data_IF_451116250610
#
_entry.id   IF_451116250610
#
_cell.length_a   1.000
_cell.length_b   1.000
_cell.length_c   1.000
_cell.angle_alpha   90.00
_cell.angle_beta   90.00
_cell.angle_gamma   90.00
#
_symmetry.space_group_name_H-M   'P 1'
#
loop_
_entity.id
_entity.type
_entity.pdbx_description
1 polymer ?
#
# COMPACT_ATOMS: atom_id res chain seq x y z
N UNK A 1 27.00 -13.61 41.71
CA UNK A 1 27.10 -13.54 40.24
C UNK A 1 27.32 -11.73 40.01
N UNK A 2 27.82 -11.07 40.03
CA UNK A 2 28.30 -9.96 39.70
C UNK A 2 26.75 -8.74 39.29
N UNK A 3 25.96 -8.11 40.25
CA UNK A 3 24.95 -7.38 40.12
C UNK A 3 24.75 -6.53 38.79
N UNK A 4 26.17 -6.14 38.21
CA UNK A 4 26.39 -5.37 36.96
C UNK A 4 25.80 -6.20 35.77
N UNK A 5 26.34 -7.62 35.88
CA UNK A 5 25.77 -8.81 34.40
C UNK A 5 24.43 -8.79 34.34
N UNK A 6 23.44 -8.99 35.76
CA UNK A 6 22.18 -8.89 35.95
C UNK A 6 21.29 -8.17 35.41
N UNK A 7 21.86 -6.34 35.32
CA UNK A 7 21.08 -5.11 34.99
C UNK A 7 21.61 -5.26 33.73
N UNK A 8 22.40 -5.65 33.04
CA UNK A 8 22.80 -5.33 31.80
C UNK A 8 21.87 -6.37 31.11
N UNK A 9 21.64 -8.28 31.38
CA UNK A 9 20.80 -9.02 30.90
C UNK A 9 19.73 -8.48 31.13
N UNK A 10 19.26 -8.20 31.87
CA UNK A 10 17.41 -7.36 32.14
C UNK A 10 17.02 -6.07 30.99
N UNK A 11 18.51 -5.11 31.16
CA UNK A 11 18.69 -4.02 30.04
C UNK A 11 18.33 -4.98 28.48
N UNK A 12 18.91 -5.56 28.25
CA UNK A 12 19.26 -6.60 27.29
C UNK A 12 17.81 -6.80 26.88
N UNK A 13 17.35 -7.66 27.74
CA UNK A 13 16.10 -7.95 27.53
C UNK A 13 14.73 -6.93 27.17
N UNK A 14 15.00 -6.22 28.17
CA UNK A 14 14.17 -5.01 27.73
C UNK A 14 14.00 -4.59 26.54
N UNK A 15 15.21 -4.25 25.85
CA UNK A 15 15.59 -3.46 24.75
C UNK A 15 15.25 -4.42 23.29
N UNK A 16 15.48 -6.32 24.00
CA UNK A 16 14.55 -7.01 23.00
C UNK A 16 12.93 -7.16 22.76
N UNK A 17 12.02 -6.93 24.11
CA UNK A 17 10.86 -6.25 24.19
C UNK A 17 10.26 -4.83 23.94
N UNK A 18 11.43 -4.13 23.36
CA UNK A 18 11.07 -2.54 23.02
C UNK A 18 10.93 -2.51 21.51
N UNK A 19 11.99 -4.19 20.95
CA UNK A 19 12.05 -4.23 19.38
C UNK A 19 10.42 -4.49 19.27
N UNK A 20 10.01 -4.49 18.12
CA UNK A 20 8.76 -4.69 17.23
C UNK A 20 8.70 -5.82 16.80
N UNK A 21 7.85 -6.71 18.00
CA UNK A 21 7.28 -8.21 18.16
C UNK A 21 7.17 -8.67 16.63
N UNK A 22 7.07 -8.45 15.41
CA UNK A 22 6.88 -8.64 14.21
C UNK A 22 8.35 -8.39 13.74
N UNK A 23 8.95 -7.66 13.98
CA UNK A 23 10.50 -8.00 13.55
C UNK A 23 11.53 -9.23 14.04
N UNK A 24 10.78 -9.08 15.80
CA UNK A 24 11.57 -10.87 16.37
C UNK A 24 10.59 -11.73 15.96
N UNK A 25 9.60 -11.54 15.34
CA UNK A 25 8.98 -13.03 14.86
C UNK A 25 9.14 -13.18 13.11
N UNK A 26 9.88 -12.28 12.58
CA UNK A 26 10.17 -12.31 11.34
C UNK A 26 11.71 -13.19 11.34
N UNK A 27 12.59 -13.08 12.15
CA UNK A 27 13.80 -13.22 12.57
C UNK A 27 13.86 -14.77 13.16
N UNK A 28 12.98 -15.06 13.76
CA UNK A 28 12.46 -16.81 14.31
C UNK A 28 12.08 -17.26 13.03
N UNK A 29 10.89 -16.67 11.89
CA UNK A 29 10.52 -17.54 11.00
C UNK A 29 11.90 -17.40 10.28
N UNK A 30 12.74 -16.61 9.78
CA UNK A 30 13.99 -17.05 9.05
C UNK A 30 15.12 -17.86 9.75
N UNK A 31 14.79 -18.12 10.74
CA UNK A 31 16.12 -19.03 11.22
C UNK A 31 15.63 -20.12 11.72
N UNK A 32 14.27 -20.34 11.47
CA UNK A 32 13.38 -21.62 11.74
C UNK A 32 13.34 -22.38 9.93
N UNK A 33 13.39 -21.64 9.26
CA UNK A 33 13.45 -22.06 7.87
C UNK A 33 15.04 -22.02 7.12
N UNK A 34 16.00 -21.42 7.79
CA UNK A 34 17.47 -22.10 7.85
C UNK A 34 17.67 -23.10 8.36
N UNK A 35 17.33 -23.41 9.20
CA UNK A 35 17.53 -24.31 10.44
C UNK A 35 17.11 -25.42 9.48
N UNK A 36 15.77 -25.82 8.86
CA UNK A 36 15.46 -26.55 8.29
C UNK A 36 16.10 -27.00 7.23
N UNK A 37 16.53 -25.55 6.43
CA UNK A 37 16.96 -26.45 5.26
C UNK A 37 18.40 -26.89 5.19
N UNK A 38 19.46 -26.63 6.64
CA UNK A 38 20.24 -27.03 6.94
C UNK A 38 19.75 -28.67 7.33
N UNK A 39 18.90 -28.84 7.59
CA UNK A 39 19.00 -30.44 8.32
C UNK A 39 18.03 -31.08 7.25
N UNK A 40 17.36 -30.72 6.09
CA UNK A 40 17.11 -31.13 4.63
C UNK A 40 17.91 -31.75 3.71
N UNK A 41 19.49 -30.54 4.11
CA UNK A 41 20.54 -31.24 3.38
C UNK A 41 21.71 -31.68 3.91
N UNK A 42 21.42 -32.12 5.48
CA UNK A 42 22.25 -33.29 6.07
C UNK A 42 21.64 -34.67 6.19
N UNK A 43 20.89 -35.26 5.20
CA UNK A 43 20.21 -36.58 5.26
C UNK A 43 20.91 -37.27 4.11
N UNK A 44 22.33 -36.63 3.52
CA UNK A 44 23.07 -37.21 2.36
C UNK A 44 24.31 -37.67 2.53
N UNK A 45 24.84 -37.28 4.09
CA UNK A 45 26.24 -37.56 4.05
C UNK A 45 26.40 -38.74 5.39
N UNK A 46 26.37 -39.98 4.90
CA UNK A 46 26.98 -40.94 5.66
C UNK A 46 28.29 -41.57 5.23
N UNK A 47 29.11 -41.00 5.68
CA UNK A 47 30.41 -41.51 6.18
C UNK A 47 30.77 -42.55 4.91
N UNK A 48 32.00 -42.34 4.66
CA UNK A 48 33.10 -43.31 4.44
C UNK A 48 34.65 -42.77 4.93
N UNK A 49 34.76 -43.43 6.04
CA UNK A 49 35.98 -43.35 6.45
C UNK A 49 37.46 -43.25 5.71
N UNK A 50 39.00 -42.45 6.15
CA UNK A 50 39.60 -42.59 6.01
C UNK A 50 40.83 -41.63 7.18
N UNK A 51 41.00 -42.62 8.10
CA UNK A 51 42.37 -42.22 9.21
C UNK A 51 43.13 -41.59 9.57
N UNK A 52 43.01 -40.87 10.71
CA UNK A 52 44.33 -41.32 11.73
C UNK A 52 44.44 -41.11 13.26
N UNK A 53 44.88 -42.20 14.27
CA UNK A 53 45.70 -41.81 15.02
C UNK A 53 44.90 -40.79 16.40
N UNK A 54 44.49 -41.00 17.73
CA UNK A 54 44.96 -42.46 18.40
C UNK A 54 44.39 -41.95 20.28
N UNK A 55 43.86 -42.88 20.40
CA UNK A 55 43.90 -43.44 22.14
C UNK A 55 42.15 -43.13 22.30
N UNK A 56 41.93 -43.56 23.30
CA UNK A 56 41.72 -44.51 24.06
C UNK A 56 40.53 -45.50 25.08
N UNK A 57 40.61 -46.78 24.86
CA UNK A 57 39.31 -47.40 25.82
C UNK A 57 38.23 -47.61 25.40
N UNK A 58 38.01 -49.11 24.89
CA UNK A 58 36.86 -49.92 24.37
C UNK A 58 35.93 -49.71 25.75
N UNK A 59 34.63 -49.23 25.55
CA UNK A 59 33.50 -50.06 26.23
C UNK A 59 32.76 -51.03 25.73
N UNK A 60 32.34 -52.02 26.20
CA UNK A 60 31.54 -52.99 25.64
C UNK A 60 30.24 -52.69 25.47
N UNK A 61 29.47 -52.13 23.78
CA UNK A 61 28.62 -51.91 23.81
C UNK A 61 27.61 -52.92 24.06
N UNK A 62 27.88 -54.47 24.06
CA UNK A 62 26.47 -55.25 23.83
C UNK A 62 25.75 -55.47 25.50
N UNK A 63 26.45 -54.44 26.61
CA UNK A 63 25.59 -54.47 27.65
C UNK A 63 24.50 -53.33 27.56
N UNK A 64 24.42 -52.27 26.81
CA UNK A 64 23.76 -51.16 27.21
C UNK A 64 22.41 -51.26 25.87
N UNK A 65 22.19 -52.55 25.38
CA UNK A 65 20.27 -53.12 24.86
C UNK A 65 19.69 -53.76 25.96
N UNK A 66 20.27 -53.85 27.25
CA UNK A 66 18.91 -53.70 28.04
C UNK A 66 18.25 -52.56 28.97
N UNK A 67 18.73 -51.70 28.80
CA UNK A 67 18.16 -50.42 29.94
C UNK A 67 17.56 -49.58 28.59
N UNK A 68 17.87 -49.78 27.38
CA UNK A 68 16.84 -48.50 26.66
C UNK A 68 14.86 -49.47 26.05
N UNK A 69 14.92 -50.16 26.80
CA UNK A 69 13.66 -50.53 26.61
C UNK A 69 12.68 -50.50 27.91
N UNK A 70 12.86 -49.33 28.65
CA UNK A 70 11.95 -49.06 29.41
C UNK A 70 11.47 -47.91 29.29
N UNK A 71 11.38 -46.96 28.14
CA UNK A 71 10.73 -45.52 28.13
C UNK A 71 9.82 -45.65 26.83
N UNK A 72 9.35 -46.57 26.81
CA UNK A 72 8.72 -46.43 25.38
C UNK A 72 7.00 -45.84 25.90
N UNK A 73 6.77 -46.40 27.37
CA UNK A 73 5.80 -45.62 28.19
C UNK A 73 5.40 -44.41 28.29
N UNK A 74 6.50 -43.09 28.17
CA UNK A 74 6.63 -42.39 28.27
C UNK A 74 5.75 -41.29 26.96
N UNK A 75 5.70 -42.18 25.77
CA UNK A 75 5.12 -41.55 24.68
C UNK A 75 3.83 -42.44 24.15
N UNK A 76 3.29 -43.22 25.54
CA UNK A 76 1.81 -43.65 24.89
C UNK A 76 0.79 -42.54 26.55
N UNK A 77 1.79 -41.80 27.25
CA UNK A 77 0.95 -40.87 27.66
C UNK A 77 1.43 -39.11 27.17
N UNK A 78 1.72 -39.47 25.72
CA UNK A 78 0.85 -37.90 25.59
C UNK A 78 -0.41 -37.60 25.66
N UNK A 79 -0.28 -36.84 26.91
CA UNK A 79 -1.37 -36.07 27.56
C UNK A 79 -1.82 -35.34 26.11
N UNK A 80 -2.96 -35.85 25.91
CA UNK A 80 -4.03 -35.21 25.22
C UNK A 80 -4.40 -33.65 26.12
N UNK A 81 -3.60 -33.26 25.65
CA UNK A 81 -4.09 -31.75 25.45
C UNK A 81 -4.79 -31.91 24.36
N UNK A 82 -6.22 -31.92 25.00
CA UNK A 82 -7.35 -31.28 24.54
C UNK A 82 -7.00 -29.86 23.93
N UNK A 83 -6.86 -29.49 22.56
CA UNK A 83 -6.93 -27.85 22.72
C UNK A 83 -7.46 -27.50 23.38
N UNK A 84 -7.30 -26.33 24.06
CA UNK A 84 -8.55 -25.84 25.09
C UNK A 84 -9.51 -25.20 23.82
N UNK A 85 -10.71 -25.54 23.77
CA UNK A 85 -11.90 -25.51 22.77
C UNK A 85 -12.36 -24.15 23.30
N UNK A 86 -12.66 -23.17 22.35
CA UNK A 86 -13.13 -22.16 23.17
C UNK A 86 -15.03 -22.57 23.59
N UNK A 87 -15.14 -21.82 24.37
CA UNK A 87 -17.10 -21.75 24.59
C UNK A 87 -17.56 -21.49 24.04
N UNK A 88 -18.95 -22.21 23.97
CA UNK A 88 -19.95 -21.50 23.26
C UNK A 88 -20.30 -19.76 22.86
N UNK A 89 -20.38 -19.18 24.27
CA UNK A 89 -20.12 -17.70 24.54
C UNK A 89 -18.84 -17.60 23.92
N UNK A 90 -17.97 -17.58 23.96
CA UNK A 90 -16.57 -17.17 22.67
C UNK A 90 -16.78 -17.11 21.71
N UNK A 91 -17.12 -18.31 21.64
CA UNK A 91 -17.53 -18.77 19.45
C UNK A 91 -18.91 -17.46 19.37
N UNK A 92 -19.63 -17.24 19.97
CA UNK A 92 -20.45 -16.24 19.67
C UNK A 92 -20.18 -14.95 19.33
N UNK A 93 -19.52 -14.74 20.08
CA UNK A 93 -18.71 -13.31 20.28
C UNK A 93 -17.84 -13.12 19.18
N UNK A 94 -17.09 -14.06 18.54
CA UNK A 94 -15.78 -13.97 17.46
C UNK A 94 -16.96 -13.80 16.28
N UNK A 95 -17.96 -15.03 16.13
CA UNK A 95 -18.96 -14.70 15.17
C UNK A 95 -19.50 -13.30 14.82
N UNK A 96 -20.14 -12.79 15.98
CA UNK A 96 -20.79 -11.34 16.15
C UNK A 96 -19.04 -10.32 15.39
N UNK A 97 -18.34 -10.43 15.96
CA UNK A 97 -17.09 -9.57 15.83
C UNK A 97 -16.88 -9.91 14.41
N UNK A 98 -16.58 -11.02 13.87
CA UNK A 98 -16.55 -11.36 12.19
C UNK A 98 -17.68 -10.74 10.82
N UNK A 99 -19.05 -10.89 11.76
CA UNK A 99 -19.55 -10.19 10.80
C UNK A 99 -19.60 -8.66 10.62
N UNK A 100 -18.73 -8.07 12.11
CA UNK A 100 -19.36 -6.46 11.62
C UNK A 100 -17.70 -5.91 11.01
N UNK A 101 -16.77 -6.85 11.06
CA UNK A 101 -15.52 -6.95 10.07
C UNK A 101 -15.84 -6.92 9.27
N UNK A 102 -16.57 -7.80 8.23
CA UNK A 102 -16.97 -8.21 7.19
C UNK A 102 -18.08 -7.55 6.41
N UNK A 103 -18.99 -6.42 7.38
CA UNK A 103 -19.59 -5.56 6.62
C UNK A 103 -18.67 -3.82 6.53
N UNK A 104 -17.76 -3.54 7.77
CA UNK A 104 -16.72 -2.79 7.66
C UNK A 104 -15.80 -2.71 6.23
N UNK A 105 -15.65 -4.70 5.92
CA UNK A 105 -14.93 -4.66 4.39
C UNK A 105 -15.57 -4.85 3.16
N UNK A 106 -17.04 -4.33 3.50
CA UNK A 106 -17.62 -4.66 2.21
C UNK A 106 -17.78 -2.80 2.24
N UNK A 107 -18.12 -1.89 3.12
CA UNK A 107 -18.36 -0.59 2.67
C UNK A 107 -16.87 0.00 2.47
N UNK A 108 -15.40 -0.50 2.71
CA UNK A 108 -13.87 -0.13 2.56
C UNK A 108 -13.87 -0.60 0.54
N UNK A 109 -14.60 -1.88 0.54
CA UNK A 109 -14.13 -2.69 -0.88
C UNK A 109 -15.37 -1.10 -2.05
N UNK A 110 -16.19 -0.90 -1.21
CA UNK A 110 -17.00 -0.09 -2.42
C UNK A 110 -16.53 1.37 -2.16
N UNK A 111 -15.70 1.98 -1.36
CA UNK A 111 -15.24 3.18 -1.26
C UNK A 111 -14.45 3.04 -1.94
N UNK A 112 -13.44 2.40 -1.95
CA UNK A 112 -12.22 2.18 -2.88
C UNK A 112 -12.52 1.95 -4.18
N UNK A 113 -13.33 1.75 -4.70
CA UNK A 113 -13.76 1.14 -5.80
C UNK A 113 -14.10 3.01 -6.56
N UNK A 114 -14.77 3.27 -5.35
CA UNK A 114 -15.21 4.63 -5.89
C UNK A 114 -14.23 5.41 -5.74
N UNK A 115 -13.14 5.83 -4.98
CA UNK A 115 -11.94 6.42 -5.07
C UNK A 115 -11.08 5.96 -6.12
N UNK A 116 -11.30 4.71 -6.99
CA UNK A 116 -9.90 4.51 -7.65
C UNK A 116 -10.90 5.02 -9.22
N UNK A 117 -12.14 5.08 -9.48
CA UNK A 117 -12.43 6.28 -10.78
C UNK A 117 -12.36 7.58 -10.90
N UNK A 118 -12.48 8.15 -9.94
CA UNK A 118 -12.36 9.37 -9.35
C UNK A 118 -10.61 9.48 -10.06
N UNK A 119 -9.93 8.45 -9.50
CA UNK A 119 -8.40 8.94 -9.53
C UNK A 119 -8.36 8.80 -10.93
N UNK A 120 -8.63 7.45 -11.77
CA UNK A 120 -8.54 7.84 -12.81
C UNK A 120 -9.36 8.45 -14.20
N UNK A 121 -10.35 9.20 -13.30
CA UNK A 121 -10.97 10.75 -13.90
C UNK A 121 -9.82 11.87 -13.97
N UNK A 122 -9.65 11.97 -12.80
CA UNK A 122 -8.45 12.89 -12.51
C UNK A 122 -7.19 13.01 -13.10
N UNK A 123 -6.47 11.68 -13.18
CA UNK A 123 -5.25 11.39 -14.10
C UNK A 123 -5.31 11.70 -15.88
N UNK A 124 -6.88 11.17 -15.91
CA UNK A 124 -7.04 11.18 -17.71
C UNK A 124 -7.16 12.59 -17.78
N UNK A 125 -7.39 14.01 -16.71
CA UNK A 125 -7.89 15.10 -17.03
C UNK A 125 -6.75 15.68 -17.11
N UNK A 126 -5.85 15.27 -15.97
CA UNK A 126 -4.28 15.64 -16.44
C UNK A 126 -3.95 15.60 -17.11
N UNK A 127 -3.49 14.70 -18.07
CA UNK A 127 -3.40 13.70 -19.14
C UNK A 127 -3.16 14.46 -20.39
N UNK A 128 -4.92 15.13 -20.56
CA UNK A 128 -5.61 15.90 -21.53
C UNK A 128 -4.61 17.17 -21.27
N UNK A 129 -5.30 18.08 -20.47
CA UNK A 129 -4.52 19.42 -20.00
C UNK A 129 -2.79 19.69 -20.57
N UNK A 130 -2.30 18.24 -19.84
CA UNK A 130 -0.88 18.67 -20.33
C UNK A 130 -0.24 18.39 -21.95
N UNK A 131 -1.38 17.68 -22.89
CA UNK A 131 -1.11 17.77 -24.01
C UNK A 131 -1.91 18.88 -24.89
N UNK A 132 -2.36 19.62 -24.05
CA UNK A 132 -3.14 21.25 -24.14
C UNK A 132 -1.54 21.83 -24.29
N UNK A 133 -0.63 21.83 -23.37
CA UNK A 133 0.41 22.37 -23.22
C UNK A 133 1.44 22.41 -24.61
N UNK A 134 1.41 21.22 -24.77
CA UNK A 134 2.56 20.90 -25.87
C UNK A 134 2.26 21.50 -27.53
N UNK A 135 0.75 21.80 -27.38
CA UNK A 135 0.14 22.77 -28.17
C UNK A 135 0.19 24.45 -28.91
N UNK A 136 0.09 24.93 -26.96
CA UNK A 136 0.04 25.97 -27.17
C UNK A 136 1.59 26.76 -27.10
N UNK A 137 3.08 25.43 -26.86
CA UNK A 137 4.61 26.06 -27.05
C UNK A 137 4.60 25.91 -28.38
N UNK A 138 3.85 25.17 -28.92
CA UNK A 138 3.75 25.21 -30.54
C UNK A 138 2.83 26.69 -31.09
N UNK A 139 2.05 26.85 -30.86
CA UNK A 139 1.50 28.02 -31.17
C UNK A 139 2.56 29.28 -30.88
N UNK A 140 2.97 29.67 -29.41
CA UNK A 140 3.38 30.61 -28.81
C UNK A 140 5.04 30.61 -29.78
N UNK A 141 5.29 29.65 -30.22
CA UNK A 141 6.68 29.53 -31.27
C UNK A 141 6.46 30.27 -32.58
N UNK A 142 4.92 29.53 -32.81
CA UNK A 142 5.05 30.25 -34.81
C UNK A 142 4.57 31.74 -34.82
N UNK A 143 3.67 32.03 -33.50
CA UNK A 143 3.46 33.30 -33.23
C UNK A 143 4.58 34.36 -33.01
N UNK A 144 5.59 34.00 -32.45
CA UNK A 144 6.72 34.79 -32.05
C UNK A 144 8.14 35.03 -33.31
N UNK A 145 7.73 33.72 -34.49
CA UNK A 145 8.04 33.78 -35.94
C UNK A 145 7.24 34.94 -36.90
N UNK A 146 6.05 34.84 -36.70
CA UNK A 146 5.07 35.52 -37.73
C UNK A 146 5.41 36.98 -37.05
N UNK A 147 5.36 37.02 -35.70
CA UNK A 147 6.02 38.53 -35.24
C UNK A 147 7.43 38.93 -35.72
N UNK A 148 7.99 38.61 -36.25
CA UNK A 148 9.55 38.51 -36.20
C UNK A 148 9.34 39.12 -38.05
N UNK A 149 8.96 37.89 -38.66
CA UNK A 149 8.17 37.69 -40.25
C UNK A 149 8.13 39.33 -41.11
N UNK A 150 8.95 39.88 -41.15
CA UNK A 150 8.62 41.40 -42.38
C UNK A 150 7.36 42.10 -42.27
N UNK A 151 7.39 43.30 -42.47
CA UNK A 151 6.67 44.64 -42.76
C UNK A 151 6.36 44.27 -43.82
N UNK A 152 4.59 44.39 -44.13
CA UNK A 152 4.35 44.67 -44.91
C UNK A 152 3.33 43.52 -45.56
N UNK A 153 2.78 42.89 -44.90
CA UNK A 153 1.81 41.89 -44.55
C UNK A 153 0.67 42.09 -44.08
N UNK A 154 -0.27 42.73 -44.31
CA UNK A 154 -1.38 43.57 -43.40
C UNK A 154 -2.25 42.62 -43.09
N UNK A 155 -2.16 41.23 -43.52
CA UNK A 155 -3.48 40.42 -42.98
C UNK A 155 -2.58 39.63 -41.76
N UNK A 156 -1.13 39.18 -41.73
CA UNK A 156 -0.84 38.60 -40.97
C UNK A 156 -0.66 39.35 -39.36
N UNK A 157 -0.28 40.94 -40.04
CA UNK A 157 -0.57 41.54 -38.61
C UNK A 157 -2.22 41.92 -37.93
N UNK A 158 -2.91 41.30 -39.13
CA UNK A 158 -4.43 41.52 -37.83
C UNK A 158 -4.84 40.65 -37.52
N UNK A 159 -4.16 39.27 -37.42
CA UNK A 159 -3.93 38.06 -36.96
C UNK A 159 -3.33 37.91 -35.64
N UNK A 160 -2.31 38.69 -35.92
CA UNK A 160 -1.36 38.34 -34.17
C UNK A 160 -2.09 38.80 -33.24
N UNK A 161 -3.00 39.49 -33.31
CA UNK A 161 -3.66 39.78 -31.92
C UNK A 161 -4.70 38.91 -31.18
N UNK A 162 -5.30 38.40 -31.93
CA UNK A 162 -6.55 36.92 -31.94
C UNK A 162 -5.84 36.04 -31.43
N UNK A 163 -4.32 35.86 -32.20
CA UNK A 163 -3.83 34.78 -31.44
C UNK A 163 -2.97 34.62 -30.10
N UNK A 164 -2.69 36.11 -29.99
CA UNK A 164 -1.95 36.65 -28.82
C UNK A 164 -2.99 36.65 -27.63
N UNK A 165 -4.51 36.73 -27.82
CA UNK A 165 -4.99 36.63 -26.86
C UNK A 165 -5.66 35.42 -26.71
N UNK A 166 -5.71 34.60 -27.36
CA UNK A 166 -6.50 33.17 -27.35
C UNK A 166 -4.92 32.12 -26.95
N UNK A 167 -3.70 32.24 -26.86
CA UNK A 167 -2.75 31.52 -26.41
C UNK A 167 -2.70 31.87 -24.97
N UNK A 168 -2.88 33.50 -24.29
CA UNK A 168 -2.93 34.06 -23.29
C UNK A 168 -4.13 33.18 -22.41
N UNK A 169 -5.37 33.40 -23.13
CA UNK A 169 -6.69 32.75 -22.10
C UNK A 169 -6.25 31.53 -21.89
N UNK A 170 -6.32 31.01 -22.83
CA UNK A 170 -6.22 29.08 -22.64
C UNK A 170 -4.37 28.82 -21.81
N UNK A 171 -3.60 29.49 -21.66
CA UNK A 171 -2.31 29.72 -20.60
C UNK A 171 -3.30 29.60 -19.21
N UNK A 172 -4.06 30.45 -18.92
CA UNK A 172 -4.57 30.89 -17.81
C UNK A 172 -5.79 30.23 -17.46
N UNK A 173 -6.83 29.66 -18.22
CA UNK A 173 -7.69 28.69 -18.45
C UNK A 173 -7.20 27.04 -17.83
N UNK A 174 -6.15 26.75 -18.22
CA UNK A 174 -5.54 25.53 -18.45
C UNK A 174 -4.71 25.55 -17.16
N UNK A 175 -4.03 26.28 -16.65
CA UNK A 175 -3.34 26.73 -15.65
C UNK A 175 -4.03 26.41 -13.94
N UNK A 176 -5.43 27.26 -14.30
CA UNK A 176 -6.33 27.24 -13.10
C UNK A 176 -6.70 25.61 -13.23
N UNK A 177 -7.27 24.95 -14.25
CA UNK A 177 -7.44 23.21 -14.24
C UNK A 177 -6.77 22.75 -13.70
N UNK A 178 -5.48 22.59 -14.08
CA UNK A 178 -3.88 22.08 -13.93
C UNK A 178 -3.67 22.12 -12.24
N UNK A 179 -3.78 23.13 -11.29
CA UNK A 179 -3.87 23.57 -10.32
C UNK A 179 -4.72 22.56 -9.16
N UNK A 180 -6.03 22.87 -9.84
CA UNK A 180 -7.27 22.27 -9.19
C UNK A 180 -6.71 21.12 -9.22
N UNK A 181 -7.09 20.33 -10.34
CA UNK A 181 -7.29 18.85 -10.07
C UNK A 181 -5.94 18.49 -9.70
N UNK A 182 -4.64 18.64 -9.64
CA UNK A 182 -3.70 18.41 -8.45
C UNK A 182 -3.93 18.40 -7.45
N UNK A 183 -4.39 19.38 -6.58
CA UNK A 183 -4.64 19.35 -5.68
C UNK A 183 -6.08 17.99 -4.98
N UNK A 184 -6.83 17.95 -5.89
CA UNK A 184 -7.63 16.93 -5.66
C UNK A 184 -6.97 15.58 -5.93
N UNK A 185 -6.47 15.30 -6.98
CA UNK A 185 -5.39 13.80 -6.88
C UNK A 185 -4.31 13.88 -5.42
N UNK A 186 -3.76 15.08 -4.92
CA UNK A 186 -3.14 14.58 -3.53
C UNK A 186 -4.16 14.64 -2.53
N UNK A 187 -5.06 14.81 -2.09
CA UNK A 187 -5.84 14.83 -1.47
C UNK A 187 -6.68 13.39 -1.80
N UNK A 188 -6.91 13.04 -2.85
CA UNK A 188 -7.40 11.76 -2.75
C UNK A 188 -6.59 10.30 -2.96
N UNK A 189 -5.00 11.06 -2.54
CA UNK A 189 -4.17 9.77 -2.48
C UNK A 189 -4.30 9.57 -0.87
N UNK A 190 -4.35 10.64 0.12
CA UNK A 190 -4.82 10.74 1.35
C UNK A 190 -6.16 9.79 1.68
N UNK A 191 -7.25 9.71 1.04
CA UNK A 191 -8.53 9.22 1.31
C UNK A 191 -8.35 7.70 0.93
N UNK A 192 -6.98 7.09 -0.50
CA UNK A 192 -6.84 6.17 -0.72
C UNK A 192 -6.04 5.38 0.60
N UNK A 193 -4.94 6.07 1.11
CA UNK A 193 -3.85 5.43 2.31
C UNK A 193 -5.56 5.69 3.33
N UNK A 194 -5.93 5.96 4.00
CA UNK A 194 -6.72 5.68 4.71
C UNK A 194 -7.64 4.26 4.65
N UNK A 195 -8.61 4.16 3.61
CA UNK A 195 -9.36 3.29 3.24
C UNK A 195 -8.08 1.63 3.45
N UNK A 196 -7.37 1.83 2.58
CA UNK A 196 -6.06 0.90 1.89
C UNK A 196 -5.70 0.32 4.17
N UNK A 197 -5.15 1.41 5.09
CA UNK A 197 -4.74 1.14 6.16
C UNK A 197 -6.07 0.71 6.74
N UNK A 198 -7.24 1.25 6.46
CA UNK A 198 -8.71 0.38 7.35
C UNK A 198 -8.82 -0.86 7.06
N UNK A 199 -8.79 -1.42 5.58
CA UNK A 199 -8.60 -2.59 4.78
C UNK A 199 -7.81 -3.86 5.68
N UNK A 200 -6.42 -3.23 5.90
CA UNK A 200 -5.47 -3.99 6.72
C UNK A 200 -5.42 -4.29 8.31
N UNK A 201 -6.34 -3.19 8.78
CA UNK A 201 -6.74 -3.47 10.25
C UNK A 201 -7.64 -4.53 10.22
N UNK A 202 -8.50 -4.57 9.16
CA UNK A 202 -10.01 -5.52 9.18
C UNK A 202 -9.16 -6.94 9.00
N UNK A 203 -8.29 -7.13 8.00
CA UNK A 203 -7.65 -8.54 7.43
C UNK A 203 -7.06 -9.06 8.72
N UNK A 204 -6.19 -8.06 9.39
CA UNK A 204 -5.64 -8.63 10.89
C UNK A 204 -6.90 -8.71 11.29
N UNK A 205 -8.10 -8.14 12.43
CA UNK A 205 -9.23 -8.15 13.01
C UNK A 205 -9.75 -9.63 12.58
N UNK A 206 -9.62 -10.44 11.35
CA UNK A 206 -10.26 -11.36 10.82
C UNK A 206 -9.27 -12.62 11.52
N UNK A 207 -7.73 -12.07 10.95
CA UNK A 207 -6.70 -13.60 11.15
C UNK A 207 -6.86 -13.54 12.65
N UNK A 208 -6.77 -12.70 14.00
CA UNK A 208 -7.36 -13.03 15.04
C UNK A 208 -7.94 -13.62 15.55
N UNK A 209 -8.94 -13.62 15.29
CA UNK A 209 -10.63 -14.36 15.22
C UNK A 209 -10.11 -15.36 14.77
N UNK A 210 -9.76 -15.98 13.64
CA UNK A 210 -9.25 -17.22 13.04
C UNK A 210 -8.48 -17.69 14.23
N UNK A 211 -7.17 -17.33 14.78
CA UNK A 211 -6.64 -17.65 15.36
C UNK A 211 -6.72 -18.01 16.60
N UNK A 212 -7.66 -17.54 17.37
CA UNK A 212 -8.32 -17.50 18.40
C UNK A 212 -9.28 -18.48 18.20
N UNK A 213 -9.44 -19.24 17.24
CA UNK A 213 -10.71 -20.66 17.29
C UNK A 213 -9.54 -21.85 17.27
N UNK A 214 -8.62 -21.68 16.27
CA UNK A 214 -7.05 -22.49 16.38
C UNK A 214 -6.56 -22.90 17.24
N UNK A 215 -5.99 -21.90 17.97
CA UNK A 215 -5.40 -22.37 19.21
C UNK A 215 -6.56 -22.21 20.20
N UNK A 216 -7.35 -22.02 20.42
CA UNK A 216 -8.28 -22.10 21.76
C UNK A 216 -8.36 -21.00 22.76
N UNK A 217 -6.98 -20.17 22.04
CA UNK A 217 -6.94 -18.99 23.08
C UNK A 217 -7.40 -17.63 23.09
N UNK A 218 -8.41 -17.70 23.78
CA UNK A 218 -9.28 -16.47 23.66
C UNK A 218 -8.38 -15.43 23.91
N UNK A 219 -7.80 -14.64 23.56
CA UNK A 219 -7.42 -13.20 23.83
C UNK A 219 -7.69 -12.15 22.45
N UNK A 220 -8.89 -11.07 22.40
CA UNK A 220 -9.44 -10.70 21.59
C UNK A 220 -9.17 -8.99 21.46
N UNK A 221 -8.72 -8.77 22.22
CA UNK A 221 -8.66 -7.29 22.19
C UNK A 221 -7.80 -6.49 21.02
N UNK A 222 -6.79 -7.12 20.68
CA UNK A 222 -6.28 -6.70 19.49
C UNK A 222 -7.05 -6.53 18.30
N UNK A 223 -8.29 -7.60 18.37
CA UNK A 223 -9.16 -7.82 17.25
C UNK A 223 -10.01 -6.80 17.40
N UNK A 224 -10.71 -6.22 18.90
CA UNK A 224 -11.72 -5.18 18.94
C UNK A 224 -11.04 -3.65 18.75
N UNK A 225 -9.66 -3.89 19.09
CA UNK A 225 -8.70 -1.72 18.64
C UNK A 225 -8.73 -2.26 17.29
N UNK A 226 -8.35 -3.14 16.47
CA UNK A 226 -8.10 -3.44 14.98
C UNK A 226 -9.69 -2.75 13.89
N UNK A 227 -10.53 -3.61 14.53
CA UNK A 227 -11.95 -3.22 14.23
C UNK A 227 -12.24 -2.07 14.73
N UNK A 228 -12.07 -1.27 15.68
CA UNK A 228 -12.40 0.20 15.89
C UNK A 228 -11.42 0.97 15.14
N UNK A 229 -10.32 0.95 14.97
CA UNK A 229 -9.29 1.68 14.25
C UNK A 229 -9.70 1.69 12.66
N UNK A 230 -10.48 0.68 12.13
CA UNK A 230 -10.52 0.60 10.90
C UNK A 230 -11.70 1.32 10.89
N UNK A 231 -12.48 1.40 11.76
CA UNK A 231 -14.05 2.00 11.46
C UNK A 231 -13.46 3.46 11.57
N UNK A 232 -12.63 4.21 12.69
CA UNK A 232 -12.00 5.51 12.22
C UNK A 232 -11.47 5.63 11.55
N UNK A 233 -10.34 5.49 10.68
CA UNK A 233 -9.85 5.16 9.32
C UNK A 233 -10.51 5.12 8.09
N UNK A 234 -11.79 4.61 8.32
CA UNK A 234 -12.86 4.71 7.08
C UNK A 234 -13.62 5.68 6.92
N UNK A 235 -14.10 6.53 8.31
CA UNK A 235 -14.58 7.32 8.67
C UNK A 235 -13.92 8.40 7.92
N UNK A 236 -12.68 8.90 8.11
CA UNK A 236 -12.14 10.01 7.83
C UNK A 236 -11.87 10.22 6.73
N UNK A 237 -11.45 8.04 5.87
CA UNK A 237 -11.49 8.20 4.52
C UNK A 237 -12.83 8.72 3.44
N UNK A 238 -13.77 8.88 3.98
CA UNK A 238 -15.50 9.05 3.88
C UNK A 238 -15.60 10.44 3.88
N UNK A 239 -14.97 10.82 4.47
CA UNK A 239 -15.24 12.43 4.84
C UNK A 239 -14.42 13.51 4.08
N UNK A 240 -13.13 12.72 4.00
CA UNK A 240 -12.16 13.16 3.07
C UNK A 240 -13.07 13.06 1.53
N UNK A 241 -13.11 11.81 1.20
CA UNK A 241 -13.72 11.92 0.01
C UNK A 241 -14.67 12.63 -0.55
N UNK A 242 -15.96 12.57 0.23
CA UNK A 242 -17.01 13.75 0.32
C UNK A 242 -16.13 15.25 -0.14
N UNK A 243 -15.18 15.66 0.59
CA UNK A 243 -14.82 17.08 0.27
C UNK A 243 -14.08 16.93 -1.41
N UNK A 244 -13.51 15.99 -1.63
CA UNK A 244 -12.97 15.86 -3.00
C UNK A 244 -14.30 15.73 -3.67
N UNK A 245 -15.27 14.79 -3.68
CA UNK A 245 -16.08 15.09 -4.85
C UNK A 245 -17.18 16.52 -4.53
N UNK A 246 -17.23 17.27 -3.30
CA UNK A 246 -17.43 18.33 -3.90
C UNK A 246 -16.67 19.19 -4.20
N UNK A 247 -15.56 19.55 -4.43
CA UNK A 247 -14.66 20.27 -5.23
C UNK A 247 -14.68 20.26 -6.52
N UNK A 248 -14.65 18.42 -6.91
CA UNK A 248 -14.98 18.15 -8.15
C UNK A 248 -16.07 18.36 -9.46
N UNK A 249 -16.89 18.92 -8.87
CA UNK A 249 -17.47 19.84 -9.80
C UNK A 249 -17.48 20.95 -10.20
N UNK A 250 -17.02 21.69 -9.48
CA UNK A 250 -16.25 23.21 -9.51
C UNK A 250 -15.12 22.85 -10.92
N UNK A 251 -14.24 21.73 -10.32
CA UNK A 251 -13.56 21.70 -11.47
C UNK A 251 -13.62 20.97 -12.51
N UNK A 252 -14.76 20.38 -12.84
CA UNK A 252 -15.35 20.68 -14.11
C UNK A 252 -15.98 21.17 -14.92
N UNK A 253 -15.98 22.27 -14.26
CA UNK A 253 -16.63 23.80 -14.95
C UNK A 253 -15.47 24.67 -15.39
N UNK A 254 -14.02 24.36 -14.71
CA UNK A 254 -13.05 24.88 -15.02
C UNK A 254 -12.36 24.48 -16.15
N UNK A 255 -12.58 22.90 -16.12
CA UNK A 255 -12.11 22.17 -17.24
C UNK A 255 -12.71 22.22 -18.40
N UNK A 256 -13.77 22.36 -18.69
CA UNK A 256 -15.02 22.61 -19.47
C UNK A 256 -14.66 23.96 -20.07
N UNK A 257 -14.25 24.90 -19.52
CA UNK A 257 -13.64 26.71 -19.94
C UNK A 257 -12.10 26.39 -20.23
N UNK A 258 -11.11 25.59 -20.22
CA UNK A 258 -10.02 25.08 -20.62
C UNK A 258 -10.18 24.37 -22.09
N UNK A 259 -11.27 23.42 -22.21
CA UNK A 259 -11.75 23.20 -23.55
C UNK A 259 -11.96 24.00 -24.71
N UNK A 260 -13.12 24.78 -24.31
CA UNK A 260 -13.32 25.90 -24.71
C UNK A 260 -12.64 27.06 -25.67
N UNK A 261 -11.63 27.30 -24.50
CA UNK A 261 -10.44 28.25 -24.66
C UNK A 261 -9.47 27.62 -25.85
N UNK A 262 -9.55 26.28 -25.43
CA UNK A 262 -7.98 26.12 -26.42
C UNK A 262 -8.64 25.40 -28.19
N UNK A 263 -10.17 25.11 -28.08
CA UNK A 263 -10.40 25.03 -29.30
C UNK A 263 -10.81 26.84 -30.02
N UNK A 264 -10.81 27.97 -29.05
CA UNK A 264 -10.49 29.20 -29.70
C UNK A 264 -8.71 29.37 -30.38
N UNK A 265 -7.84 29.11 -29.74
CA UNK A 265 -6.79 28.81 -29.52
C UNK A 265 -6.78 27.96 -31.40
N UNK A 266 -7.30 26.49 -31.08
CA UNK A 266 -7.34 25.99 -32.24
C UNK A 266 -7.21 27.03 -33.48
N UNK A 267 -8.58 27.59 -33.38
CA UNK A 267 -9.26 28.27 -34.64
C UNK A 267 -8.46 29.64 -35.13
N UNK A 268 -7.89 30.27 -33.73
CA UNK A 268 -6.81 31.39 -34.01
C UNK A 268 -5.64 30.86 -34.81
N UNK A 269 -4.92 29.91 -34.21
CA UNK A 269 -4.26 29.54 -34.61
C UNK A 269 -4.12 28.86 -36.51
N UNK A 270 -5.24 28.21 -36.95
CA UNK A 270 -5.59 28.22 -38.06
C UNK A 270 -5.49 29.04 -39.00
N UNK A 271 -6.27 30.29 -38.48
CA UNK A 271 -6.72 31.56 -39.40
C UNK A 271 -5.26 31.91 -39.60
N UNK A 272 -3.53 31.40 -38.51
CA UNK A 272 -2.88 32.14 -39.11
C UNK A 272 -2.25 31.72 -39.86
N UNK A 273 -2.52 30.15 -39.76
CA UNK A 273 -1.52 29.16 -41.16
C UNK A 273 -2.56 29.45 -42.51
N UNK A 274 -3.38 29.72 -42.55
CA UNK A 274 -4.28 29.93 -43.59
C UNK A 274 -3.81 31.70 -44.70
N UNK A 275 -2.98 32.48 -43.33
CA UNK A 275 -2.90 33.93 -44.05
C UNK A 275 -0.93 33.72 -44.33
N UNK A 276 -0.56 32.61 -43.59
CA UNK A 276 0.86 32.32 -44.39
C UNK A 276 0.89 31.62 -45.53
N UNK A 277 0.11 31.30 -45.87
CA UNK A 277 0.03 30.44 -47.34
C UNK A 277 -0.80 31.08 -48.88
N UNK A 278 -0.82 32.23 -48.12
CA UNK A 278 -1.37 33.14 -49.43
C UNK A 278 -0.24 34.10 -49.52
#
# INVERSE_FOLDING_TARGET
MNKNVLAICVLTLMCLVSCDINFLDELLGKAREKFLEETDNAEGLNSKEENQEDKENKVDVSKVKRDVVRNKDFREKSINLSQPKLTAVQESYLTGKDAEASEIKKKIDVNLAAVNAIYDELEKSLSELKNMEAFVIRAESDFNEARRGVPGNNHVTNTLPYLDEAIKTVKDSRHVAVVGYNEQFHALKHVKADAEYAKGLIKSALGESAQARLSGYYYVQLMIDNISNAQLSLSKAESMFKKVESELDNLRVERQKADKDFAGLKSAYEALLAVKKK
#
